data_IF_693686540318
#
_entry.id   IF_693686540318
#
_cell.length_a   1.000
_cell.length_b   1.000
_cell.length_c   1.000
_cell.angle_alpha   90.00
_cell.angle_beta   90.00
_cell.angle_gamma   90.00
#
_symmetry.space_group_name_H-M   'P 1'
#
loop_
_entity.id
_entity.type
_entity.pdbx_description
1 polymer ?
#
# COMPACT_ATOMS: atom_id res chain seq x y z
N UNK A 1 -68.44 -35.46 1.12
CA UNK A 1 -67.88 -34.07 -0.06
C UNK A 1 -67.15 -32.59 1.02
N UNK A 2 -67.94 -32.30 1.91
CA UNK A 2 -68.16 -31.03 2.21
C UNK A 2 -66.76 -31.03 3.57
N UNK A 3 -66.83 -32.42 4.27
CA UNK A 3 -65.77 -32.32 5.30
C UNK A 3 -64.27 -32.84 4.63
N UNK A 4 -64.26 -33.14 3.90
CA UNK A 4 -62.89 -33.61 3.29
C UNK A 4 -62.05 -32.67 2.38
N UNK A 5 -63.41 -31.63 1.64
CA UNK A 5 -62.98 -30.63 1.03
C UNK A 5 -62.43 -29.48 2.00
N UNK A 6 -63.07 -29.20 3.47
CA UNK A 6 -62.25 -28.73 4.67
C UNK A 6 -61.58 -28.91 5.63
N UNK A 7 -61.01 -30.39 5.60
CA UNK A 7 -59.61 -30.74 5.81
C UNK A 7 -58.20 -30.37 4.89
N UNK A 8 -58.64 -30.30 3.22
CA UNK A 8 -57.80 -30.32 2.25
C UNK A 8 -57.14 -28.89 2.41
N UNK A 9 -58.58 -27.66 2.65
CA UNK A 9 -58.18 -26.56 2.56
C UNK A 9 -57.17 -25.81 4.05
N UNK A 10 -57.67 -26.87 5.56
CA UNK A 10 -56.80 -26.60 6.20
C UNK A 10 -55.20 -26.86 5.87
N UNK A 11 -55.25 -28.37 5.82
CA UNK A 11 -53.97 -28.66 5.41
C UNK A 11 -53.10 -27.85 4.10
N UNK A 12 -53.48 -27.19 3.33
CA UNK A 12 -53.01 -26.15 2.04
C UNK A 12 -52.53 -24.75 2.88
N UNK A 13 -53.56 -24.33 3.78
CA UNK A 13 -53.14 -22.94 4.56
C UNK A 13 -52.07 -23.27 5.60
N UNK A 14 -51.78 -24.64 6.17
CA UNK A 14 -50.51 -24.76 7.23
C UNK A 14 -49.10 -25.14 5.93
N UNK A 15 -49.38 -25.46 5.13
CA UNK A 15 -48.48 -25.87 3.91
C UNK A 15 -48.13 -24.49 3.31
N UNK A 16 -48.77 -23.45 3.39
CA UNK A 16 -48.51 -22.42 3.18
C UNK A 16 -48.02 -21.33 3.74
N UNK A 17 -48.64 -21.84 4.90
CA UNK A 17 -48.39 -20.87 6.28
C UNK A 17 -47.01 -20.90 6.28
N UNK A 18 -46.54 -22.66 6.76
CA UNK A 18 -44.95 -23.14 6.87
C UNK A 18 -43.66 -22.67 5.81
N UNK A 19 -44.47 -22.45 4.40
CA UNK A 19 -43.42 -22.20 3.18
C UNK A 19 -43.26 -20.58 3.50
N UNK A 20 -43.88 -19.58 3.89
CA UNK A 20 -43.86 -18.34 3.91
C UNK A 20 -43.08 -18.02 5.33
N UNK A 21 -42.76 -18.65 6.19
CA UNK A 21 -41.58 -18.78 7.40
C UNK A 21 -40.75 -19.76 6.93
N UNK A 22 -40.29 -20.26 6.19
CA UNK A 22 -39.27 -20.71 5.93
C UNK A 22 -38.01 -20.12 4.67
N UNK A 23 -39.26 -19.03 3.81
CA UNK A 23 -39.05 -18.12 2.50
C UNK A 23 -37.99 -17.13 3.14
N UNK A 24 -37.70 -16.91 4.54
CA UNK A 24 -36.79 -16.05 5.31
C UNK A 24 -35.60 -16.49 4.87
N UNK A 25 -34.75 -15.47 3.58
CA UNK A 25 -33.80 -15.64 3.14
C UNK A 25 -32.47 -15.36 3.81
N UNK A 26 -31.62 -16.11 4.30
CA UNK A 26 -30.48 -16.29 5.18
C UNK A 26 -29.60 -15.02 4.70
N UNK A 27 -29.45 -14.19 6.31
CA UNK A 27 -28.77 -12.92 5.79
C UNK A 27 -27.66 -12.80 5.69
N UNK A 28 -26.90 -14.07 5.03
CA UNK A 28 -25.06 -14.30 4.81
C UNK A 28 -25.89 -14.42 3.53
N UNK A 29 -27.07 -15.18 2.55
CA UNK A 29 -26.56 -15.29 1.42
C UNK A 29 -26.42 -14.29 0.40
N UNK A 30 -26.09 -14.16 -0.55
CA UNK A 30 -26.06 -12.95 -2.01
C UNK A 30 -26.95 -13.03 -2.25
N UNK A 31 -27.46 -13.82 -2.40
CA UNK A 31 -29.24 -13.70 -2.93
C UNK A 31 -29.09 -14.56 -4.65
N UNK A 32 -30.03 -14.80 -5.29
CA UNK A 32 -30.16 -15.15 -6.40
C UNK A 32 -30.18 -13.87 -7.38
N UNK A 33 -29.26 -13.65 -8.55
CA UNK A 33 -28.81 -13.22 -9.33
C UNK A 33 -29.81 -13.61 -10.51
N UNK A 34 -30.63 -12.16 -10.91
CA UNK A 34 -31.21 -12.24 -12.45
C UNK A 34 -30.76 -12.05 -13.73
N UNK A 35 -30.08 -12.50 -14.84
CA UNK A 35 -29.26 -12.42 -16.01
C UNK A 35 -27.60 -11.79 -15.81
N UNK A 36 -26.90 -12.68 -14.78
CA UNK A 36 -25.73 -12.25 -14.41
C UNK A 36 -24.61 -11.88 -15.72
N UNK A 37 -25.22 -12.12 -16.74
CA UNK A 37 -24.56 -11.55 -17.85
C UNK A 37 -23.85 -10.73 -17.79
N UNK A 38 -22.45 -10.33 -17.97
CA UNK A 38 -21.67 -9.16 -17.68
C UNK A 38 -21.67 -8.06 -16.47
N UNK A 39 -22.37 -8.76 -14.99
CA UNK A 39 -22.08 -8.51 -13.78
C UNK A 39 -20.38 -8.76 -13.66
N UNK A 40 -19.99 -10.15 -13.78
CA UNK A 40 -18.51 -10.36 -13.51
C UNK A 40 -18.31 -9.79 -15.14
N UNK A 41 -16.31 -9.52 -14.71
CA UNK A 41 -16.14 -9.18 -15.38
C UNK A 41 -15.35 -10.44 -15.99
N UNK A 42 -15.37 -10.75 -17.46
CA UNK A 42 -14.39 -11.42 -18.54
C UNK A 42 -13.02 -11.54 -17.78
N UNK A 43 -12.08 -9.70 -18.02
CA UNK A 43 -10.83 -9.84 -17.78
C UNK A 43 -11.29 -9.97 -16.51
N UNK A 44 -9.32 -10.82 -15.97
CA UNK A 44 -9.38 -11.14 -14.69
C UNK A 44 -9.00 -9.48 -13.66
N UNK A 45 -9.93 -8.87 -12.62
CA UNK A 45 -9.83 -8.05 -11.73
C UNK A 45 -8.80 -8.42 -10.36
N UNK A 46 -7.99 -7.63 -10.26
CA UNK A 46 -6.43 -7.63 -9.49
C UNK A 46 -6.69 -8.34 -8.05
N UNK A 47 -7.52 -7.74 -7.54
CA UNK A 47 -8.12 -8.01 -5.91
C UNK A 47 -9.82 -9.16 -5.89
N UNK A 48 -10.00 -9.09 -6.95
CA UNK A 48 -11.39 -10.10 -7.07
C UNK A 48 -11.10 -11.14 -7.88
N UNK A 49 -11.11 -12.23 -6.78
CA UNK A 49 -11.85 -13.78 -7.66
C UNK A 49 -12.96 -14.57 -7.03
N UNK A 50 -13.67 -14.63 -8.49
CA UNK A 50 -14.97 -15.56 -8.54
C UNK A 50 -14.50 -17.04 -8.38
N UNK A 51 -13.40 -17.47 -9.14
CA UNK A 51 -12.88 -18.88 -9.13
C UNK A 51 -11.34 -18.98 -9.42
N UNK A 52 -10.68 -19.91 -8.93
CA UNK A 52 -9.46 -20.61 -8.83
C UNK A 52 -8.61 -19.94 -9.99
N UNK A 53 -7.53 -19.34 -9.70
CA UNK A 53 -7.09 -19.09 -11.12
C UNK A 53 -6.06 -20.21 -11.97
N UNK A 54 -6.88 -21.13 -12.52
CA UNK A 54 -5.66 -22.59 -13.39
C UNK A 54 -4.78 -22.34 -13.92
N UNK A 55 -4.24 -21.07 -13.99
CA UNK A 55 -3.03 -20.81 -14.66
C UNK A 55 -2.17 -20.27 -14.07
N UNK A 56 -2.22 -19.70 -12.83
CA UNK A 56 -1.43 -19.12 -11.78
C UNK A 56 -1.28 -20.29 -10.51
N UNK A 57 -0.02 -20.86 -10.26
CA UNK A 57 0.07 -22.43 -9.53
C UNK A 57 -0.09 -21.70 -7.98
N UNK A 58 -0.54 -20.31 -7.55
CA UNK A 58 -1.10 -19.75 -6.12
C UNK A 58 -2.19 -19.40 -6.47
N UNK A 59 -3.05 -19.79 -7.82
CA UNK A 59 -4.72 -19.87 -7.36
C UNK A 59 -5.65 -18.42 -7.29
N UNK A 60 -4.11 -17.74 -7.50
CA UNK A 60 -4.54 -16.30 -7.45
C UNK A 60 -4.51 -15.25 -9.18
N UNK A 61 -5.41 -14.63 -9.14
CA UNK A 61 -5.14 -13.35 -10.32
C UNK A 61 -3.74 -12.79 -10.32
N UNK A 62 -3.24 -12.51 -9.38
CA UNK A 62 -2.04 -11.50 -8.91
C UNK A 62 -0.48 -12.25 -9.42
N UNK A 63 0.37 -11.76 -10.15
CA UNK A 63 1.61 -12.21 -9.84
C UNK A 63 2.70 -11.61 -9.00
N UNK A 64 3.23 -12.02 -8.97
CA UNK A 64 4.78 -11.57 -7.88
C UNK A 64 5.97 -11.46 -9.69
N UNK A 65 5.97 -10.29 -9.37
CA UNK A 65 7.22 -9.53 -10.61
C UNK A 65 8.23 -10.29 -10.38
N UNK A 66 9.04 -10.05 -11.60
CA UNK A 66 10.17 -11.04 -11.87
C UNK A 66 11.14 -10.37 -10.77
N UNK A 67 12.05 -11.04 -9.86
CA UNK A 67 12.85 -10.18 -8.67
C UNK A 67 14.04 -9.33 -9.89
N UNK A 68 14.35 -7.78 -9.39
CA UNK A 68 15.24 -7.53 -9.90
C UNK A 68 14.63 -6.20 -11.16
N UNK A 69 13.17 -6.19 -11.03
CA UNK A 69 11.98 -5.37 -12.29
C UNK A 69 12.10 -4.25 -11.48
N UNK A 70 12.52 -2.89 -11.97
CA UNK A 70 12.02 -1.71 -12.01
C UNK A 70 11.20 -0.89 -12.69
N UNK A 71 10.34 -0.21 -12.17
CA UNK A 71 9.04 0.25 -12.59
C UNK A 71 9.07 1.46 -13.48
N UNK A 72 9.13 1.55 -14.67
CA UNK A 72 9.20 3.43 -15.04
C UNK A 72 8.59 4.31 -14.32
N UNK A 73 9.60 5.28 -13.78
CA UNK A 73 8.79 6.51 -13.33
C UNK A 73 9.23 5.77 -11.56
N UNK A 74 10.12 4.79 -11.09
CA UNK A 74 9.69 4.32 -9.60
C UNK A 74 11.01 4.10 -9.00
N UNK A 75 11.65 4.72 -9.59
CA UNK A 75 13.36 4.42 -8.98
C UNK A 75 13.86 4.53 -7.54
N UNK A 76 13.05 5.77 -7.00
CA UNK A 76 12.82 5.83 -5.44
C UNK A 76 12.42 4.94 -4.99
N UNK A 77 11.82 4.14 -5.26
CA UNK A 77 11.32 2.45 -4.77
C UNK A 77 12.75 1.73 -4.00
N UNK A 78 13.86 1.55 -4.90
CA UNK A 78 15.00 0.83 -5.05
C UNK A 78 15.54 1.86 -4.76
N UNK A 79 16.18 1.52 -3.16
CA UNK A 79 17.21 2.15 -2.78
C UNK A 79 18.54 1.53 -3.27
N UNK A 80 18.57 0.67 -3.61
CA UNK A 80 20.02 -1.17 -3.75
C UNK A 80 20.60 -1.21 -2.52
N UNK A 81 19.85 -0.99 -1.39
CA UNK A 81 20.12 -1.42 0.11
C UNK A 81 20.03 -1.92 0.60
N UNK A 82 20.65 -3.46 1.08
CA UNK A 82 20.37 -4.71 1.54
C UNK A 82 19.68 -4.63 3.20
N UNK A 83 18.74 -5.33 3.08
CA UNK A 83 18.09 -5.05 4.36
C UNK A 83 18.45 -4.98 5.57
N UNK A 84 19.93 -5.69 5.75
CA UNK A 84 20.94 -5.45 7.23
C UNK A 84 21.76 -4.32 6.90
N UNK A 85 21.85 -3.67 6.30
CA UNK A 85 22.74 -2.66 6.15
C UNK A 85 22.61 -1.30 6.42
N UNK A 86 21.50 -1.36 7.87
CA UNK A 86 21.15 0.30 8.52
C UNK A 86 22.23 1.22 8.25
N UNK A 87 23.51 0.75 8.71
CA UNK A 87 24.17 1.87 8.64
C UNK A 87 25.08 2.53 7.23
N UNK A 88 24.69 1.71 6.47
CA UNK A 88 25.28 2.43 4.68
C UNK A 88 24.11 3.51 4.63
N UNK A 89 22.58 3.22 4.78
CA UNK A 89 21.53 3.69 4.57
C UNK A 89 21.97 4.87 5.67
N UNK A 90 22.09 5.00 7.16
CA UNK A 90 22.49 6.10 7.65
C UNK A 90 23.67 7.22 6.58
N UNK A 91 24.49 6.55 5.94
CA UNK A 91 26.04 7.12 5.73
C UNK A 91 25.36 7.83 4.28
N UNK A 92 24.78 7.38 3.25
CA UNK A 92 24.02 7.38 2.17
C UNK A 92 22.82 7.85 2.06
N UNK A 93 21.84 8.07 2.68
CA UNK A 93 20.75 8.72 2.57
C UNK A 93 20.60 10.04 3.25
N UNK A 94 19.72 11.10 2.34
CA UNK A 94 19.62 12.12 2.92
C UNK A 94 17.75 12.16 2.39
N UNK A 95 17.31 12.85 2.84
CA UNK A 95 16.10 13.26 3.04
C UNK A 95 16.04 14.16 2.22
N UNK A 96 15.39 14.23 1.13
CA UNK A 96 15.18 15.21 -0.08
C UNK A 96 14.24 16.59 0.31
N UNK A 97 13.45 15.92 1.11
CA UNK A 97 11.99 17.11 1.46
C UNK A 97 12.61 17.93 2.88
N UNK A 98 12.36 19.18 2.86
CA UNK A 98 12.47 20.65 3.17
C UNK A 98 11.53 20.24 5.09
N UNK A 99 12.18 20.44 6.39
CA UNK A 99 11.02 20.52 7.79
C UNK A 99 10.04 21.79 7.50
N UNK A 100 9.27 21.75 6.35
CA UNK A 100 8.57 22.37 6.37
C UNK A 100 7.33 22.44 7.17
N UNK A 101 6.35 23.15 7.75
CA UNK A 101 4.72 22.58 8.53
C UNK A 101 4.37 22.04 7.32
N UNK A 102 4.06 21.83 6.70
CA UNK A 102 2.92 20.90 5.67
C UNK A 102 3.28 19.46 5.91
N UNK A 103 4.99 19.49 5.50
CA UNK A 103 5.18 17.91 5.69
C UNK A 103 5.65 17.37 6.83
N UNK A 104 5.59 18.10 7.68
CA UNK A 104 5.63 17.87 9.28
C UNK A 104 4.16 17.27 9.58
N UNK A 105 3.17 17.94 9.13
CA UNK A 105 1.76 17.89 9.45
C UNK A 105 1.50 16.60 8.89
N UNK A 106 1.93 16.10 7.55
CA UNK A 106 1.65 15.05 6.69
C UNK A 106 2.33 13.80 7.61
N UNK A 107 3.39 13.30 7.97
CA UNK A 107 4.14 12.71 8.54
C UNK A 107 3.84 12.32 9.96
N UNK A 108 3.12 13.42 10.49
CA UNK A 108 2.79 13.31 11.78
C UNK A 108 0.51 12.55 11.83
N UNK A 109 0.43 12.82 10.52
CA UNK A 109 -1.09 12.37 9.98
C UNK A 109 -0.67 10.48 9.50
N UNK A 110 0.30 10.18 8.63
CA UNK A 110 1.21 9.16 8.37
C UNK A 110 1.39 8.02 9.32
N UNK A 111 2.46 9.09 10.83
CA UNK A 111 2.29 8.11 11.65
C UNK A 111 1.75 7.31 12.20
N UNK A 112 0.73 8.79 12.34
CA UNK A 112 -0.54 8.14 13.44
C UNK A 112 -1.68 7.02 12.93
N UNK A 113 -1.77 7.01 11.88
CA UNK A 113 -2.40 5.84 10.61
C UNK A 113 -1.53 4.67 11.00
N UNK A 114 0.02 4.63 10.76
CA UNK A 114 0.65 3.47 10.59
C UNK A 114 1.17 3.01 11.64
N UNK A 115 1.78 4.05 12.59
CA UNK A 115 2.96 3.49 13.58
C UNK A 115 2.67 4.02 14.61
N UNK A 116 1.69 4.51 15.13
CA UNK A 116 1.09 4.95 16.66
C UNK A 116 0.39 3.69 17.18
N UNK A 117 0.11 2.50 16.47
CA UNK A 117 -0.85 1.47 17.46
C UNK A 117 0.61 0.26 17.92
N UNK A 118 1.72 0.97 17.63
CA UNK A 118 2.83 0.36 18.41
C UNK A 118 3.74 1.28 19.22
N UNK A 119 4.15 2.26 18.84
CA UNK A 119 4.86 3.21 19.07
C UNK A 119 4.37 4.22 20.05
N UNK A 120 3.09 4.30 20.23
CA UNK A 120 2.33 5.65 20.45
C UNK A 120 2.62 6.68 19.86
N UNK A 121 1.31 7.74 20.52
CA UNK A 121 1.07 9.13 20.09
C UNK A 121 2.91 10.01 20.20
N UNK A 122 3.02 9.42 21.36
CA UNK A 122 4.74 10.37 21.95
C UNK A 122 5.76 9.55 21.50
N UNK A 123 5.25 8.45 20.38
CA UNK A 123 6.57 7.54 20.00
C UNK A 123 7.30 6.96 21.71
N UNK A 124 6.84 6.72 22.35
CA UNK A 124 7.48 5.67 23.79
C UNK A 124 7.37 4.60 23.94
N UNK A 125 6.75 3.88 22.85
CA UNK A 125 6.19 2.69 22.40
C UNK A 125 4.98 1.99 23.14
N UNK A 126 4.53 3.45 23.87
CA UNK A 126 3.07 2.91 24.91
C UNK A 126 1.85 2.51 23.87
N UNK A 127 1.98 2.40 22.77
CA UNK A 127 0.91 2.01 21.77
C UNK A 127 0.23 0.50 22.06
N UNK A 128 -1.12 0.61 21.86
CA UNK A 128 -1.83 -0.48 22.11
C UNK A 128 -1.53 -1.39 21.77
N UNK A 129 -0.58 -2.03 20.88
CA UNK A 129 -0.41 -3.31 20.16
C UNK A 129 1.07 -3.63 20.67
N UNK A 130 1.88 -2.08 21.15
CA UNK A 130 3.41 -2.39 21.68
C UNK A 130 3.22 -2.47 23.03
N UNK A 131 2.38 -2.47 24.02
CA UNK A 131 2.03 -3.04 25.35
C UNK A 131 1.83 -4.27 25.30
N UNK A 132 1.00 -4.97 24.63
CA UNK A 132 1.22 -6.12 23.97
C UNK A 132 2.40 -6.96 24.02
N UNK A 133 3.17 -6.30 22.30
CA UNK A 133 4.30 -7.02 21.32
C UNK A 133 5.65 -6.91 22.48
N UNK A 134 5.70 -5.72 23.41
CA UNK A 134 6.93 -5.24 24.67
C UNK A 134 7.62 -5.53 23.51
N UNK A 135 9.07 -4.51 23.86
CA UNK A 135 10.36 -4.62 23.04
C UNK A 135 10.22 -3.27 22.02
N UNK A 136 8.88 -2.61 22.21
CA UNK A 136 9.03 -1.14 21.34
C UNK A 136 9.76 -0.27 21.83
N UNK A 137 10.50 0.41 20.85
CA UNK A 137 11.67 1.35 21.83
C UNK A 137 10.86 3.06 21.66
N UNK A 138 11.18 3.42 23.25
CA UNK A 138 10.62 5.16 23.01
C UNK A 138 12.00 5.90 21.98
N UNK A 139 11.88 6.71 21.67
CA UNK A 139 12.20 7.77 20.53
C UNK A 139 13.16 8.56 21.03
N UNK A 140 12.89 9.08 22.66
CA UNK A 140 13.22 10.00 23.35
C UNK A 140 14.57 9.49 24.22
N UNK A 141 15.11 8.19 24.00
CA UNK A 141 16.14 7.94 24.66
C UNK A 141 16.79 6.91 24.21
N UNK A 142 18.04 7.24 25.17
CA UNK A 142 19.47 6.13 24.66
C UNK A 142 19.94 6.30 23.03
N UNK A 143 20.22 5.23 22.36
CA UNK A 143 20.20 5.26 20.95
C UNK A 143 19.88 5.54 20.08
N UNK A 144 18.26 5.66 20.09
CA UNK A 144 17.28 6.24 19.49
C UNK A 144 16.93 7.54 19.15
N UNK A 145 16.88 8.31 20.11
CA UNK A 145 17.43 10.22 19.64
C UNK A 145 18.14 10.42 18.77
N UNK A 146 19.30 9.35 18.41
CA UNK A 146 20.75 9.75 17.77
C UNK A 146 20.21 9.57 16.32
N UNK A 147 19.27 8.83 16.31
CA UNK A 147 18.90 8.28 14.85
C UNK A 147 18.48 9.21 13.54
N UNK A 148 19.42 9.02 12.80
CA UNK A 148 18.93 10.10 11.49
C UNK A 148 17.74 9.42 10.49
N UNK A 149 17.60 10.35 9.85
CA UNK A 149 16.59 10.37 8.76
C UNK A 149 16.60 9.28 7.65
N UNK A 150 17.98 8.99 7.20
CA UNK A 150 18.38 7.61 6.52
C UNK A 150 17.91 6.27 7.34
N UNK A 151 18.02 6.30 9.01
CA UNK A 151 17.96 5.54 9.44
C UNK A 151 16.56 4.71 9.08
N UNK A 152 15.83 6.08 9.98
CA UNK A 152 14.40 6.03 10.15
C UNK A 152 13.79 5.28 8.96
N UNK A 153 14.08 5.98 7.59
CA UNK A 153 13.76 5.39 6.03
C UNK A 153 13.62 3.50 6.12
N UNK A 154 14.65 3.62 6.24
CA UNK A 154 15.55 2.02 6.26
C UNK A 154 14.69 1.15 7.07
N UNK A 155 14.35 1.17 8.28
CA UNK A 155 14.16 0.45 9.22
C UNK A 155 12.02 0.74 8.82
N UNK A 156 11.66 1.63 8.40
CA UNK A 156 10.54 1.64 7.41
C UNK A 156 10.14 0.53 6.31
N UNK A 157 11.11 0.46 5.31
CA UNK A 157 11.12 -0.04 4.43
C UNK A 157 11.22 -1.31 5.04
N UNK A 158 12.24 -1.81 5.35
CA UNK A 158 12.83 -3.06 5.35
C UNK A 158 11.92 -4.05 6.98
N UNK A 159 11.90 -3.11 7.74
CA UNK A 159 12.11 -3.45 9.10
C UNK A 159 12.95 -3.95 9.68
N UNK A 160 13.00 -3.79 11.19
CA UNK A 160 14.41 -4.47 12.21
C UNK A 160 13.58 -5.31 13.24
N UNK A 161 14.55 -6.17 13.50
CA UNK A 161 13.93 -6.97 14.58
C UNK A 161 12.76 -7.60 14.60
N UNK A 162 11.75 -7.34 15.58
CA UNK A 162 10.24 -7.64 15.51
C UNK A 162 9.45 -7.12 14.67
N UNK A 163 9.96 -5.71 14.18
CA UNK A 163 9.65 -4.64 13.52
C UNK A 163 9.25 -5.19 11.68
N UNK A 164 8.01 -5.55 11.41
CA UNK A 164 7.46 -5.86 10.06
C UNK A 164 8.35 -5.00 8.92
N UNK A 165 8.56 -5.32 7.71
CA UNK A 165 8.85 -4.16 6.57
C UNK A 165 7.32 -3.15 6.33
N UNK A 166 7.19 -2.05 6.31
CA UNK A 166 5.92 -1.20 5.85
C UNK A 166 6.21 -0.98 4.54
N UNK A 167 7.36 -0.84 3.76
CA UNK A 167 7.46 -0.52 2.56
C UNK A 167 6.91 -0.93 1.16
N UNK A 168 5.80 -1.80 1.15
CA UNK A 168 4.67 -1.89 0.80
C UNK A 168 3.24 -1.34 0.79
N UNK A 169 3.37 -0.29 2.11
CA UNK A 169 2.31 0.22 2.39
C UNK A 169 2.44 1.89 2.81
N UNK A 170 3.76 2.20 3.04
CA UNK A 170 3.94 3.55 2.82
C UNK A 170 5.13 3.42 1.57
N UNK A 171 5.04 4.95 0.68
CA UNK A 171 5.61 4.98 -0.57
C UNK A 171 6.92 5.71 0.08
N UNK A 172 7.86 5.67 -0.79
CA UNK A 172 9.17 6.54 -0.91
C UNK A 172 9.06 7.71 -0.04
N UNK A 173 8.13 8.80 -0.64
CA UNK A 173 7.85 9.63 -0.22
C UNK A 173 7.37 10.32 1.45
N UNK A 174 6.18 9.20 1.27
CA UNK A 174 5.75 9.28 3.12
C UNK A 174 6.75 8.85 3.45
N UNK A 175 7.72 7.74 3.51
CA UNK A 175 8.38 7.63 4.18
C UNK A 175 9.57 8.51 5.20
N UNK A 176 9.70 9.07 4.12
CA UNK A 176 10.78 10.54 4.64
C UNK A 176 10.19 11.52 5.04
N UNK A 177 8.82 11.79 5.49
CA UNK A 177 7.28 12.66 5.85
C UNK A 177 7.20 12.21 7.25
N UNK A 178 7.05 10.62 7.31
CA UNK A 178 7.15 9.43 8.43
C UNK A 178 8.64 10.34 9.71
N UNK A 179 9.71 9.36 8.92
CA UNK A 179 11.18 10.19 9.19
C UNK A 179 11.20 11.34 9.72
N UNK A 180 10.98 12.63 9.10
CA UNK A 180 10.74 13.91 9.99
C UNK A 180 10.11 13.78 10.95
N UNK A 181 8.81 13.50 11.19
CA UNK A 181 7.81 13.24 12.67
C UNK A 181 8.42 12.37 13.25
N UNK A 182 9.50 11.46 12.98
CA UNK A 182 9.88 10.25 14.11
C UNK A 182 10.92 11.41 14.88
N UNK A 183 11.73 12.08 13.68
CA UNK A 183 12.59 13.24 14.42
C UNK A 183 11.79 13.89 15.40
N UNK A 184 10.66 14.67 15.07
CA UNK A 184 9.94 15.71 16.22
C UNK A 184 10.00 15.12 17.71
N UNK A 185 9.23 13.43 17.51
CA UNK A 185 9.18 12.86 18.91
C UNK A 185 10.16 12.53 19.31
N UNK A 186 11.23 12.30 18.75
CA UNK A 186 12.95 11.75 19.23
C UNK A 186 13.32 13.31 20.40
N UNK A 187 12.70 14.22 20.08
CA UNK A 187 12.83 15.91 21.06
C UNK A 187 12.22 15.39 22.61
N UNK A 188 11.20 14.22 22.77
CA UNK A 188 10.69 14.18 23.83
C UNK A 188 9.46 15.14 24.40
N UNK A 189 8.80 15.81 23.40
CA UNK A 189 7.96 16.80 23.39
C UNK A 189 6.60 15.96 22.67
N UNK A 190 6.29 15.22 22.69
CA UNK A 190 5.44 14.38 21.70
C UNK A 190 5.04 15.15 20.48
N UNK A 191 3.95 15.11 20.27
CA UNK A 191 3.30 15.86 18.78
C UNK A 191 3.44 17.93 19.10
N UNK A 192 3.50 17.77 20.27
CA UNK A 192 4.22 19.50 20.35
C UNK A 192 4.91 19.72 20.09
N UNK A 193 6.48 19.43 19.82
CA UNK A 193 7.21 19.47 19.71
C UNK A 193 7.24 20.02 17.61
N UNK A 194 6.55 19.63 17.21
CA UNK A 194 6.40 19.65 15.81
C UNK A 194 7.02 21.02 15.20
N UNK A 195 6.58 22.26 16.32
CA UNK A 195 7.35 24.04 16.10
C UNK A 195 8.49 23.67 16.01
N UNK A 196 9.30 23.40 16.85
CA UNK A 196 10.60 22.78 17.01
C UNK A 196 11.57 22.36 15.88
N UNK A 197 11.03 21.98 15.17
CA UNK A 197 11.45 21.59 13.30
C UNK A 197 11.20 22.23 12.72
N UNK A 198 10.14 22.97 12.79
CA UNK A 198 9.91 23.65 11.16
C UNK A 198 10.66 24.62 10.80
N UNK A 199 11.43 23.85 9.78
CA UNK A 199 11.82 25.34 9.11
C UNK A 199 11.54 25.53 8.02
N UNK A 200 11.42 27.32 7.58
CA UNK A 200 10.99 28.06 6.76
C UNK A 200 11.50 27.10 5.11
N UNK A 201 10.25 27.25 4.35
CA UNK A 201 10.73 27.10 3.07
C UNK A 201 12.12 27.76 2.53
N UNK A 202 12.88 26.84 2.32
CA UNK A 202 14.10 27.62 1.70
C UNK A 202 14.05 27.48 0.35
N UNK A 203 14.27 28.19 -0.44
CA UNK A 203 14.07 28.88 -1.95
C UNK A 203 14.91 27.85 -2.58
N UNK A 204 15.63 26.70 -2.62
CA UNK A 204 16.60 26.16 -2.90
C UNK A 204 16.34 24.30 -2.62
N UNK A 205 15.03 24.31 -1.92
CA UNK A 205 14.44 22.79 -1.83
C UNK A 205 14.10 22.32 -3.44
N UNK A 206 15.07 21.37 -4.00
CA UNK A 206 14.87 20.95 -5.04
C UNK A 206 13.20 20.75 -5.57
N UNK A 207 12.32 20.80 -6.43
CA UNK A 207 10.98 20.82 -6.96
C UNK A 207 11.19 18.93 -6.78
N UNK A 208 10.93 18.43 -6.18
CA UNK A 208 10.51 17.01 -5.94
C UNK A 208 9.60 16.42 -6.73
N UNK A 209 9.39 15.47 -7.95
CA UNK A 209 8.53 15.66 -8.92
C UNK A 209 7.49 14.42 -7.74
N UNK A 210 6.36 14.74 -7.27
CA UNK A 210 5.41 13.38 -6.86
C UNK A 210 5.76 12.11 -7.56
N UNK A 211 6.34 11.39 -7.22
CA UNK A 211 6.23 10.34 -8.01
C UNK A 211 5.47 8.84 -7.23
N UNK A 212 4.22 9.31 -6.45
CA UNK A 212 3.82 8.67 -6.07
C UNK A 212 2.24 8.13 -6.82
N UNK A 213 2.46 10.12 -7.83
CA UNK A 213 1.02 9.47 -8.99
C UNK A 213 2.56 8.58 -10.19
N UNK A 214 1.96 7.28 -10.97
CA UNK A 214 1.91 7.35 -11.88
C UNK A 214 1.95 8.43 -12.88
N UNK A 215 3.11 8.63 -13.55
CA UNK A 215 3.28 9.93 -14.60
C UNK A 215 2.53 8.85 -15.80
N UNK A 216 1.12 8.68 -15.65
CA UNK A 216 0.34 8.10 -16.60
C UNK A 216 0.74 8.77 -18.08
N UNK A 217 1.40 7.93 -18.94
CA UNK A 217 1.32 8.34 -20.62
C UNK A 217 0.01 8.39 -20.81
N UNK A 218 -0.68 8.30 -20.62
CA UNK A 218 -2.23 8.14 -20.85
C UNK A 218 -3.36 9.54 -20.77
N UNK A 219 -2.06 10.41 -19.95
CA UNK A 219 -3.08 11.79 -19.64
C UNK A 219 -1.88 12.92 -20.27
N UNK A 220 -0.62 12.47 -20.73
CA UNK A 220 0.09 13.15 -21.08
C UNK A 220 -0.22 12.96 -22.59
N UNK A 221 -0.79 14.34 -23.43
CA UNK A 221 -1.31 14.32 -24.76
C UNK A 221 0.06 13.62 -25.57
N UNK A 222 0.01 13.10 -27.23
CA UNK A 222 0.83 12.63 -27.47
C UNK A 222 2.39 13.59 -28.00
N UNK A 223 3.39 14.00 -27.57
CA UNK A 223 3.88 14.84 -28.10
C UNK A 223 4.79 13.74 -28.59
N UNK A 224 4.26 13.63 -29.88
CA UNK A 224 4.88 13.11 -31.48
C UNK A 224 4.11 12.92 -31.98
N UNK A 225 3.55 13.28 -33.58
CA UNK A 225 3.02 13.27 -34.83
C UNK A 225 3.08 11.74 -35.00
N UNK A 226 1.94 10.72 -34.49
CA UNK A 226 1.75 9.46 -35.00
C UNK A 226 2.49 9.22 -36.76
N UNK A 227 3.53 9.01 -36.88
CA UNK A 227 3.82 8.26 -38.24
C UNK A 227 2.89 6.78 -38.51
N UNK A 228 1.51 7.16 -38.87
CA UNK A 228 0.86 6.20 -39.35
C UNK A 228 1.32 5.85 -41.21
N UNK A 229 2.14 4.69 -41.59
CA UNK A 229 2.54 4.79 -42.36
C UNK A 229 3.16 4.13 -42.90
N UNK A 230 3.78 3.25 -41.55
CA UNK A 230 4.55 2.19 -41.76
C UNK A 230 4.25 0.50 -41.13
N UNK A 231 3.50 -0.42 -41.24
CA UNK A 231 3.31 -1.21 -40.87
C UNK A 231 4.17 -2.27 -40.42
N UNK A 232 4.67 -3.01 -39.25
CA UNK A 232 5.41 -4.01 -38.99
C UNK A 232 5.72 -5.05 -39.49
N UNK A 233 6.75 -5.44 -40.27
CA UNK A 233 6.84 -6.35 -41.56
C UNK A 233 6.71 -8.14 -41.00
N UNK A 234 6.89 -8.04 -40.10
CA UNK A 234 6.52 -9.09 -39.25
C UNK A 234 5.92 -9.16 -37.97
N UNK A 235 4.79 -10.50 -37.77
CA UNK A 235 4.57 -10.63 -35.73
C UNK A 235 5.25 -11.52 -35.49
N UNK A 236 5.66 -11.09 -34.04
CA UNK A 236 6.55 -11.72 -33.05
C UNK A 236 7.84 -12.62 -33.55
N UNK A 237 8.90 -11.53 -33.66
CA UNK A 237 10.39 -12.01 -33.20
C UNK A 237 11.40 -10.48 -33.88
N UNK A 238 11.29 -10.23 -32.47
CA UNK A 238 12.97 -9.11 -32.55
C UNK A 238 13.90 -9.51 -31.76
N UNK A 239 14.63 -10.15 -31.56
CA UNK A 239 15.74 -10.93 -31.75
C UNK A 239 17.00 -9.56 -31.20
N UNK A 240 16.62 -8.94 -30.75
CA UNK A 240 18.26 -8.32 -29.91
C UNK A 240 18.86 -9.12 -28.76
N UNK A 241 20.08 -9.42 -29.37
CA UNK A 241 21.04 -9.83 -28.40
C UNK A 241 21.57 -8.97 -27.51
N UNK A 242 21.64 -8.98 -25.76
CA UNK A 242 21.14 -8.25 -24.91
C UNK A 242 22.67 -7.84 -25.10
N UNK A 243 22.35 -6.14 -25.37
CA UNK A 243 24.07 -5.55 -25.34
C UNK A 243 23.87 -5.13 -24.18
N UNK A 244 25.00 -6.23 -23.67
CA UNK A 244 25.89 -6.13 -22.54
C UNK A 244 27.26 -4.88 -22.68
N UNK A 245 26.59 -3.59 -21.99
CA UNK A 245 27.47 -2.63 -21.62
C UNK A 245 28.56 -2.63 -21.13
N UNK A 246 29.76 -2.30 -22.45
CA UNK A 246 31.03 -2.38 -21.63
C UNK A 246 31.13 -1.11 -21.28
N UNK A 247 31.80 -0.58 -20.38
CA UNK A 247 31.89 0.35 -19.35
C UNK A 247 33.44 0.36 -20.01
N UNK A 248 33.49 2.09 -20.53
CA UNK A 248 34.99 2.78 -20.76
C UNK A 248 34.73 4.24 -19.59
#
# INVERSE_FOLDING_TARGET
MKHTLKLGLQASVILFGAVCTVACNEAGSPGVEYAPQMYESIPYEPLKQENVNIINPMGINMRTPVVGTVPSGKLNYYDHIPKDSVRIAERVLRNPYAYTKDNLEEGKILYTRICSHCHGEQGDGQGPVGQKFKGVPNYSTGSYKAMNDGHIYHVIQWGRNRMMPHGSIVNPEERWKIAMYVRVLQQGKGPDGLADLVQAKGDDSPEIVDESQTTDRAEQGPVEEAQAGSGSATPGQGGTKARNGKTN
#
